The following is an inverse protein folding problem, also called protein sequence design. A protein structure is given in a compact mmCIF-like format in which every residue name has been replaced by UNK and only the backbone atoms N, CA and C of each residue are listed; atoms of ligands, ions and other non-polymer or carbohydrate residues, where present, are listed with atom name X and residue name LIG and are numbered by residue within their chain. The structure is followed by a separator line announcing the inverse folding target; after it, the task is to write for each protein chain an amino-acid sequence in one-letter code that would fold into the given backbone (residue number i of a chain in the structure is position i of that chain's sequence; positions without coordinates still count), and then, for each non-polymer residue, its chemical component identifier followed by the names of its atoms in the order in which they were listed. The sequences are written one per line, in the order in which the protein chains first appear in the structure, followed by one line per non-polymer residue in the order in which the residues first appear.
data_IF_384384766447
#
_entry.id   IF_384384766447
#
_cell.length_a   1.000
_cell.length_b   1.000
_cell.length_c   1.000
_cell.angle_alpha   90.00
_cell.angle_beta   90.00
_cell.angle_gamma   90.00
#
_symmetry.space_group_name_H-M   'P 1'
#
loop_
_entity.id
_entity.type
_entity.pdbx_description
1 polymer ?
#
# COMPACT_ATOMS: atom_id res chain seq x y z
N UNK A 1 -33.79 -22.30 36.14
CA UNK A 1 -32.55 -22.23 35.25
C UNK A 1 -32.25 -21.40 34.42
N UNK A 2 -33.55 -20.30 33.49
CA UNK A 2 -33.60 -19.59 32.37
C UNK A 2 -32.16 -18.38 32.99
N UNK A 3 -32.42 -18.03 34.28
CA UNK A 3 -32.21 -16.61 34.73
C UNK A 3 -30.52 -17.13 34.98
N UNK A 4 -30.05 -18.16 35.88
CA UNK A 4 -28.76 -18.46 35.19
C UNK A 4 -27.82 -18.36 34.33
N UNK A 5 -28.95 -18.95 32.58
CA UNK A 5 -27.91 -18.61 31.98
C UNK A 5 -27.97 -17.05 31.34
N UNK A 6 -28.94 -16.54 31.67
CA UNK A 6 -28.58 -14.88 31.15
C UNK A 6 -27.79 -14.23 32.08
N UNK A 7 -27.62 -14.78 33.22
CA UNK A 7 -26.11 -14.12 34.08
C UNK A 7 -24.93 -14.61 33.35
N UNK A 8 -25.04 -16.12 33.26
CA UNK A 8 -23.98 -16.26 32.35
C UNK A 8 -23.49 -15.91 30.65
N UNK A 9 -24.34 -15.27 30.34
CA UNK A 9 -24.41 -14.67 28.69
C UNK A 9 -23.83 -13.47 28.85
N UNK A 10 -24.35 -12.42 30.30
CA UNK A 10 -23.74 -11.11 30.49
C UNK A 10 -22.73 -10.80 31.17
N UNK A 11 -22.04 -11.71 31.73
CA UNK A 11 -20.96 -12.23 32.53
C UNK A 11 -19.80 -12.59 31.20
N UNK A 12 -20.01 -13.38 30.11
CA UNK A 12 -18.80 -13.49 28.96
C UNK A 12 -18.73 -12.32 28.45
N UNK A 13 -19.89 -11.62 27.91
CA UNK A 13 -19.98 -10.01 27.12
C UNK A 13 -18.94 -9.12 27.72
N UNK A 14 -19.47 -9.23 29.33
CA UNK A 14 -18.31 -8.03 30.28
C UNK A 14 -17.04 -8.76 30.11
N UNK A 15 -16.61 -10.26 30.19
CA UNK A 15 -15.40 -10.10 30.47
C UNK A 15 -14.76 -10.26 28.64
N UNK A 16 -15.26 -10.60 27.76
CA UNK A 16 -14.76 -10.11 26.42
C UNK A 16 -14.52 -8.70 25.68
N UNK A 17 -15.68 -7.68 26.23
CA UNK A 17 -15.52 -6.18 25.54
C UNK A 17 -14.25 -5.95 26.89
N UNK A 18 -13.68 -6.20 28.27
CA UNK A 18 -12.64 -5.59 28.90
C UNK A 18 -11.70 -6.25 28.47
N UNK A 19 -11.64 -7.76 27.46
CA UNK A 19 -10.44 -8.40 26.93
C UNK A 19 -10.08 -7.51 26.06
N UNK A 20 -11.40 -7.09 24.82
CA UNK A 20 -10.97 -6.11 24.04
C UNK A 20 -9.85 -4.96 24.21
N UNK A 21 -10.79 -4.29 25.12
CA UNK A 21 -10.20 -2.95 25.50
C UNK A 21 -8.54 -2.85 26.23
N UNK A 22 -8.01 -4.01 26.87
CA UNK A 22 -7.16 -4.68 27.36
C UNK A 22 -6.37 -4.47 26.25
N UNK A 23 -6.46 -5.30 25.36
CA UNK A 23 -5.70 -6.23 24.28
C UNK A 23 -5.47 -4.52 23.02
N UNK A 24 -6.33 -3.85 22.89
CA UNK A 24 -6.47 -2.94 22.30
C UNK A 24 -5.34 -1.23 22.98
N UNK A 25 -5.72 -1.41 24.17
CA UNK A 25 -4.59 -0.71 25.32
C UNK A 25 -3.02 -1.04 25.45
N UNK A 26 -3.04 -2.58 25.36
CA UNK A 26 -1.77 -2.66 25.32
C UNK A 26 -0.86 -2.98 24.31
N UNK A 27 -1.96 -2.98 23.27
CA UNK A 27 -1.13 -2.52 21.67
C UNK A 27 -0.52 -0.91 21.29
N UNK A 28 -1.76 0.11 21.69
CA UNK A 28 -1.04 0.86 21.84
C UNK A 28 -0.06 1.63 22.62
N UNK A 29 0.87 0.97 23.71
CA UNK A 29 1.55 0.99 24.07
C UNK A 29 2.90 0.83 23.57
N UNK A 30 2.81 0.94 22.29
CA UNK A 30 3.95 0.35 21.58
C UNK A 30 4.53 1.81 20.87
N UNK A 31 4.14 2.81 20.66
CA UNK A 31 4.22 4.01 20.06
C UNK A 31 4.19 4.88 21.11
N UNK A 32 5.68 4.98 21.88
CA UNK A 32 6.27 6.23 22.09
C UNK A 32 7.76 6.35 22.34
N UNK A 33 8.32 6.73 20.64
CA UNK A 33 9.57 6.96 20.35
C UNK A 33 9.35 7.50 19.19
N UNK A 34 9.01 8.63 18.64
CA UNK A 34 9.50 9.68 17.37
C UNK A 34 9.89 10.86 18.15
N UNK A 35 10.81 11.27 18.47
CA UNK A 35 11.39 12.48 18.91
C UNK A 35 11.23 13.42 17.35
N UNK A 36 10.24 14.24 17.65
CA UNK A 36 10.12 15.06 16.01
C UNK A 36 11.28 16.46 16.20
N UNK A 37 12.59 16.21 15.97
CA UNK A 37 13.76 16.93 16.41
C UNK A 37 13.79 18.24 15.04
N UNK A 38 13.21 19.13 15.18
CA UNK A 38 13.15 20.29 14.13
C UNK A 38 14.69 20.76 14.42
N UNK A 39 15.37 20.62 12.97
CA UNK A 39 16.61 21.28 13.23
C UNK A 39 17.10 20.95 11.38
N UNK A 40 16.43 22.62 11.24
CA UNK A 40 17.31 22.80 9.83
C UNK A 40 17.88 24.15 10.42
N UNK A 41 19.24 23.89 10.27
CA UNK A 41 19.87 25.27 8.97
C UNK A 41 20.76 24.68 7.96
N UNK A 42 20.69 25.07 7.05
CA UNK A 42 21.90 26.09 5.64
C UNK A 42 22.53 24.76 5.31
N UNK A 43 23.13 24.56 3.99
CA UNK A 43 24.07 24.86 3.37
C UNK A 43 24.82 23.09 3.14
N UNK A 44 24.31 22.38 2.44
CA UNK A 44 25.45 21.44 1.95
C UNK A 44 24.95 21.02 0.24
N UNK A 45 25.50 22.28 -0.08
CA UNK A 45 26.48 21.85 -2.19
C UNK A 45 26.51 20.01 -2.21
N UNK A 46 25.85 19.41 -1.78
CA UNK A 46 26.15 18.04 -2.85
C UNK A 46 26.43 18.33 -4.33
N UNK A 47 27.68 18.69 -5.08
CA UNK A 47 27.94 18.68 -6.54
C UNK A 47 27.75 17.03 -6.82
N UNK A 48 26.79 16.43 -7.09
CA UNK A 48 26.86 15.24 -7.54
C UNK A 48 27.56 15.16 -8.80
N UNK A 49 28.91 14.72 -9.03
CA UNK A 49 29.26 14.99 -10.19
C UNK A 49 28.39 13.75 -11.01
N UNK A 50 28.04 14.01 -12.03
CA UNK A 50 27.45 13.09 -13.37
C UNK A 50 28.87 12.73 -13.97
N UNK A 51 29.66 11.77 -13.24
CA UNK A 51 30.25 10.80 -14.30
C UNK A 51 29.38 10.54 -15.62
N UNK A 52 29.44 11.45 -16.64
CA UNK A 52 29.11 10.67 -17.96
C UNK A 52 29.41 9.67 -18.18
N UNK A 53 29.08 8.48 -17.62
CA UNK A 53 29.26 7.11 -18.02
C UNK A 53 28.54 7.38 -19.75
N UNK A 54 29.58 7.19 -20.59
CA UNK A 54 29.11 7.26 -22.01
C UNK A 54 28.63 5.90 -22.75
N UNK A 55 27.55 5.65 -22.40
CA UNK A 55 26.49 4.98 -22.83
C UNK A 55 26.74 4.96 -24.39
N UNK A 56 27.47 4.33 -24.40
CA UNK A 56 27.79 3.69 -26.51
C UNK A 56 26.36 3.33 -26.69
N UNK A 57 25.44 3.66 -27.43
CA UNK A 57 24.23 3.49 -28.26
C UNK A 57 24.71 2.74 -28.79
N UNK A 58 24.30 1.30 -28.74
CA UNK A 58 24.15 0.38 -29.13
C UNK A 58 22.90 0.59 -29.87
N UNK A 59 22.96 1.66 -31.04
CA UNK A 59 22.05 1.16 -32.21
C UNK A 59 21.57 -0.41 -32.90
N UNK A 60 20.92 -0.67 -31.80
CA UNK A 60 20.04 -1.59 -31.88
C UNK A 60 19.50 -1.77 -33.41
N UNK A 61 19.77 -2.20 -34.44
CA UNK A 61 19.21 -2.07 -35.63
C UNK A 61 18.12 -3.12 -35.40
N UNK A 62 16.73 -2.33 -35.41
CA UNK A 62 15.95 -2.61 -35.37
C UNK A 62 14.89 -3.35 -36.47
N UNK A 63 15.75 -4.50 -36.90
CA UNK A 63 15.27 -5.33 -37.97
C UNK A 63 14.30 -6.51 -37.45
N UNK A 64 13.36 -6.07 -37.14
CA UNK A 64 11.91 -7.83 -36.61
C UNK A 64 12.34 -7.60 -35.18
N UNK A 65 11.74 -7.35 -34.22
CA UNK A 65 11.37 -7.26 -33.16
C UNK A 65 10.19 -8.26 -33.07
N UNK A 66 9.93 -9.84 -33.50
CA UNK A 66 9.00 -10.58 -33.82
C UNK A 66 7.79 -10.00 -32.13
N UNK A 67 6.52 -9.38 -32.38
CA UNK A 67 5.85 -9.07 -31.23
C UNK A 67 5.16 -10.55 -30.73
N UNK A 68 4.67 -11.21 -30.27
CA UNK A 68 4.10 -12.24 -29.42
C UNK A 68 2.74 -11.88 -28.48
N UNK A 69 1.75 -12.70 -28.91
CA UNK A 69 0.72 -12.74 -28.33
C UNK A 69 0.90 -12.70 -26.70
N UNK A 70 0.26 -12.30 -25.70
CA UNK A 70 0.02 -12.59 -24.39
C UNK A 70 -0.36 -14.02 -23.97
N UNK A 71 0.14 -15.07 -23.55
CA UNK A 71 -0.20 -16.40 -23.40
C UNK A 71 -1.54 -16.49 -22.80
N UNK A 72 -2.46 -17.27 -23.19
CA UNK A 72 -3.41 -17.46 -22.92
C UNK A 72 -4.06 -18.22 -21.55
N UNK A 73 -3.02 -18.75 -21.12
CA UNK A 73 -2.54 -19.42 -19.77
C UNK A 73 -1.49 -19.24 -18.84
N UNK A 74 -1.57 -18.61 -17.80
CA UNK A 74 -0.55 -18.66 -16.76
C UNK A 74 -1.19 -19.24 -15.85
N UNK A 75 -0.30 -20.05 -14.60
CA UNK A 75 -0.57 -20.22 -13.04
C UNK A 75 -0.89 -19.35 -12.85
N UNK A 76 -1.72 -19.23 -11.62
CA UNK A 76 -2.34 -18.53 -10.75
C UNK A 76 -2.61 -19.18 -9.66
N UNK A 77 -2.06 -18.47 -8.79
CA UNK A 77 -2.37 -18.60 -7.56
C UNK A 77 -3.00 -17.68 -7.17
N UNK A 78 -4.62 -18.23 -7.08
CA UNK A 78 -5.94 -17.63 -6.84
C UNK A 78 -5.80 -17.17 -5.26
N UNK A 79 -5.69 -17.52 -4.34
CA UNK A 79 -5.80 -17.35 -3.05
C UNK A 79 -4.75 -15.80 -2.67
N UNK A 80 -3.10 -16.10 -3.23
CA UNK A 80 -2.47 -15.10 -3.22
C UNK A 80 -3.00 -14.23 -4.27
N UNK A 81 -3.86 -14.20 -5.14
CA UNK A 81 -4.31 -12.78 -5.95
C UNK A 81 -5.68 -12.45 -5.36
N UNK A 82 -6.52 -13.10 -4.98
CA UNK A 82 -7.46 -12.46 -3.71
C UNK A 82 -6.60 -11.34 -2.91
N UNK A 83 -5.81 -12.16 -2.01
CA UNK A 83 -5.29 -11.22 -1.30
C UNK A 83 -4.70 -9.71 -2.26
N UNK A 84 -3.96 -9.96 -3.36
CA UNK A 84 -3.60 -8.53 -4.01
C UNK A 84 -4.67 -7.67 -4.00
N UNK A 85 -6.05 -8.14 -4.48
CA UNK A 85 -7.12 -8.18 -4.57
C UNK A 85 -7.65 -6.85 -3.96
N UNK A 86 -7.45 -7.54 -2.60
CA UNK A 86 -8.10 -7.13 -1.45
C UNK A 86 -6.83 -5.48 -1.20
N UNK A 87 -5.63 -5.68 -0.95
CA UNK A 87 -4.60 -4.73 -0.91
C UNK A 87 -4.60 -3.57 -2.36
N UNK A 88 -5.04 -4.05 -3.27
CA UNK A 88 -5.19 -2.99 -4.75
C UNK A 88 -6.41 -1.74 -4.03
N UNK A 89 -7.33 -2.28 -3.45
CA UNK A 89 -8.45 -1.47 -3.00
C UNK A 89 -8.30 -0.70 -2.05
N UNK A 90 -7.08 -0.87 -0.98
CA UNK A 90 -6.90 -0.49 0.63
C UNK A 90 -6.39 0.54 0.82
N UNK A 91 -7.01 1.91 0.91
CA UNK A 91 -6.28 2.84 0.96
C UNK A 91 -5.72 3.25 2.39
N UNK A 92 -5.69 2.66 3.18
CA UNK A 92 -5.41 2.57 4.28
C UNK A 92 -3.55 2.31 3.81
N UNK A 93 -2.76 1.63 3.11
CA UNK A 93 -1.65 2.10 2.25
C UNK A 93 -1.27 3.00 2.08
N UNK A 94 -1.87 4.07 2.15
CA UNK A 94 -1.24 5.33 1.93
C UNK A 94 -1.30 6.28 3.37
N UNK A 95 -0.42 6.91 2.87
CA UNK A 95 -0.19 7.95 4.56
C UNK A 95 -1.35 8.27 4.92
N UNK A 96 -1.68 9.02 3.88
CA UNK A 96 -2.95 9.66 4.57
C UNK A 96 -4.53 8.82 4.35
N UNK A 97 -4.30 7.72 3.96
CA UNK A 97 -5.59 6.95 4.10
C UNK A 97 -7.04 7.03 3.15
N UNK A 98 -6.03 8.04 2.05
CA UNK A 98 -6.99 8.22 0.78
C UNK A 98 -7.10 7.82 0.06
N UNK A 99 -6.03 7.57 -0.62
CA UNK A 99 -5.06 6.13 -2.09
C UNK A 99 -5.38 5.08 -1.95
N UNK A 100 -5.68 4.72 -3.20
CA UNK A 100 -5.49 2.69 -3.31
C UNK A 100 -4.60 3.02 -4.53
N UNK A 101 -4.27 1.68 -5.06
CA UNK A 101 -3.77 1.72 -6.09
C UNK A 101 -5.00 2.14 -7.01
N UNK A 102 -6.21 1.46 -7.12
CA UNK A 102 -7.50 1.43 -7.79
C UNK A 102 -7.84 3.39 -8.02
N UNK A 103 -6.86 3.88 -6.92
CA UNK A 103 -7.97 5.50 -7.42
C UNK A 103 -7.47 5.92 -8.01
N UNK A 104 -5.87 5.72 -8.20
CA UNK A 104 -5.36 5.91 -9.94
C UNK A 104 -5.73 4.82 -11.00
N UNK A 105 -5.43 3.70 -10.91
CA UNK A 105 -5.82 2.25 -11.86
C UNK A 105 -6.90 1.82 -11.72
N UNK A 106 -7.65 2.46 -12.09
CA UNK A 106 -8.78 2.01 -12.49
C UNK A 106 -9.01 0.99 -13.29
N UNK A 107 -9.32 0.02 -13.14
CA UNK A 107 -9.29 -1.39 -14.00
C UNK A 107 -10.83 -1.34 -14.79
N UNK A 108 -11.63 -0.41 -14.49
CA UNK A 108 -12.78 -0.44 -15.53
C UNK A 108 -12.75 1.07 -16.88
N UNK A 109 -11.15 1.10 -16.50
CA UNK A 109 -10.97 1.92 -17.78
C UNK A 109 -9.03 1.12 -18.03
N UNK A 110 -9.58 -0.32 -18.11
CA UNK A 110 -8.09 -1.08 -18.89
C UNK A 110 -6.76 -0.29 -17.85
N UNK A 111 -7.17 0.03 -16.51
CA UNK A 111 -5.55 0.43 -15.36
C UNK A 111 -5.20 1.29 -15.58
N UNK A 112 -5.48 2.21 -16.37
CA UNK A 112 -4.91 3.51 -17.14
C UNK A 112 -5.93 4.58 -16.42
N UNK A 113 -5.06 5.29 -16.13
CA UNK A 113 -5.68 6.60 -16.08
C UNK A 113 -5.69 7.34 -16.96
N UNK A 114 -7.11 8.34 -17.54
CA UNK A 114 -7.37 9.61 -18.37
C UNK A 114 -7.24 10.55 -18.43
N UNK A 115 -6.39 10.59 -17.14
CA UNK A 115 -5.84 12.21 -17.05
C UNK A 115 -4.12 12.03 -17.28
N UNK A 116 -3.86 13.55 -18.48
CA UNK A 116 -2.59 13.69 -18.62
C UNK A 116 -2.74 15.03 -17.85
N UNK A 117 -1.45 14.78 -16.98
CA UNK A 117 -0.76 16.19 -16.10
C UNK A 117 -1.45 16.90 -15.57
N UNK A 118 -1.41 16.87 -13.89
CA UNK A 118 -2.25 17.87 -13.22
C UNK A 118 -1.30 17.52 -11.89
N UNK A 119 -0.11 18.13 -11.56
CA UNK A 119 0.08 18.33 -10.22
C UNK A 119 -0.38 17.39 -8.90
N UNK A 120 0.48 16.57 -8.89
CA UNK A 120 0.43 15.92 -6.88
C UNK A 120 -0.26 16.73 -6.64
N UNK A 121 -1.59 16.06 -6.35
CA UNK A 121 -2.30 16.16 -4.84
C UNK A 121 -3.69 15.11 -4.74
N UNK A 122 -3.18 13.67 -4.69
CA UNK A 122 -3.83 12.42 -4.49
C UNK A 122 -4.40 11.52 -5.58
N UNK A 123 -4.04 11.78 -6.63
CA UNK A 123 -3.35 10.66 -7.84
C UNK A 123 -2.61 11.57 -8.84
#
# INVERSE_FOLDING_TARGET
MKTSYLAGISITVMCVSIAILVYDGASSNSHSSFEHKDHHPADSSHSDSHASDTHKTRQLTTSSIKVFPIPNATEIDHDLAKIGWVLFKDPNLSSNRSVSCETCHSLQTNGAEVMRLMTSFLC
#
